data_IF_743482912872
#
_entry.id   IF_743482912872
#
_cell.length_a   1.000
_cell.length_b   1.000
_cell.length_c   1.000
_cell.angle_alpha   90.00
_cell.angle_beta   90.00
_cell.angle_gamma   90.00
#
_symmetry.space_group_name_H-M   'P 1'
#
loop_
_entity.id
_entity.type
_entity.pdbx_description
1 polymer ?
#
# COMPACT_ATOMS: atom_id res chain seq x y z
N UNK A 1 27.08 25.42 25.63
CA UNK A 1 26.43 24.50 25.22
C UNK A 1 24.77 24.90 25.70
N UNK A 2 24.08 24.48 24.57
CA UNK A 2 22.42 24.30 25.06
C UNK A 2 22.30 23.11 26.45
N UNK A 3 21.11 23.48 27.50
CA UNK A 3 20.68 22.95 28.34
C UNK A 3 19.67 21.95 27.10
N UNK A 4 19.76 20.68 26.71
CA UNK A 4 19.20 19.94 26.36
C UNK A 4 18.40 19.06 27.41
N UNK A 5 16.51 19.72 27.60
CA UNK A 5 16.07 18.53 28.47
C UNK A 5 15.04 17.62 27.74
N UNK A 6 15.11 16.58 28.07
CA UNK A 6 13.59 15.75 27.80
C UNK A 6 12.15 16.69 28.26
N UNK A 7 10.85 17.06 27.60
CA UNK A 7 10.17 17.61 28.15
C UNK A 7 8.84 16.40 27.54
N UNK A 8 7.73 16.53 28.66
CA UNK A 8 6.66 15.84 28.41
C UNK A 8 5.57 16.94 28.42
N UNK A 9 4.98 17.43 27.44
CA UNK A 9 4.11 18.59 27.25
C UNK A 9 2.13 18.13 27.90
N UNK A 10 2.16 16.83 28.01
CA UNK A 10 0.90 16.46 28.68
C UNK A 10 1.16 16.59 30.21
N UNK A 11 2.50 16.68 30.56
CA UNK A 11 2.95 16.73 32.16
C UNK A 11 3.37 17.37 32.41
N UNK A 12 2.64 18.66 33.28
CA UNK A 12 3.88 19.90 33.54
C UNK A 12 4.85 19.40 34.61
N UNK A 13 5.99 19.65 34.41
CA UNK A 13 7.13 19.30 35.25
C UNK A 13 8.37 20.31 35.14
N UNK A 14 8.95 20.41 36.22
CA UNK A 14 10.34 21.52 36.92
C UNK A 14 11.14 20.35 36.41
N UNK A 15 12.22 21.05 35.56
CA UNK A 15 13.57 20.61 35.66
C UNK A 15 14.68 21.58 36.66
N UNK A 16 15.77 20.15 37.01
CA UNK A 16 16.72 21.12 37.75
C UNK A 16 17.94 21.52 36.63
N UNK A 17 18.12 22.70 37.43
CA UNK A 17 19.22 23.51 36.50
C UNK A 17 20.72 23.26 37.05
N UNK A 18 20.77 22.27 38.08
CA UNK A 18 22.02 21.57 38.57
C UNK A 18 22.88 21.00 37.70
N UNK A 19 22.30 20.49 36.60
CA UNK A 19 23.19 19.98 35.56
C UNK A 19 24.10 20.70 34.42
N UNK A 20 23.75 21.89 35.10
CA UNK A 20 24.72 23.15 33.95
C UNK A 20 26.04 23.22 33.95
N UNK A 21 26.33 22.81 35.07
CA UNK A 21 27.33 23.35 35.61
C UNK A 21 27.77 24.52 35.53
N UNK A 22 27.06 25.49 35.64
CA UNK A 22 27.77 27.39 36.17
C UNK A 22 28.18 27.20 37.18
N UNK A 23 28.99 28.05 37.45
CA UNK A 23 29.89 28.83 38.85
C UNK A 23 29.30 30.37 38.84
N UNK A 24 28.96 30.65 39.92
CA UNK A 24 28.84 32.07 40.18
C UNK A 24 29.48 32.09 41.24
N UNK A 25 30.33 33.40 41.56
CA UNK A 25 30.84 33.85 42.77
C UNK A 25 31.07 35.52 43.26
N UNK A 26 31.40 35.37 44.07
CA UNK A 26 31.35 37.52 44.38
C UNK A 26 30.00 37.66 44.21
N UNK A 27 29.00 37.51 44.45
CA UNK A 27 27.91 37.63 44.01
C UNK A 27 27.03 38.72 45.61
N UNK A 28 26.03 39.14 45.94
CA UNK A 28 25.23 39.73 46.91
C UNK A 28 23.76 38.78 46.83
N UNK A 29 23.26 39.20 45.65
CA UNK A 29 22.01 38.60 44.95
C UNK A 29 22.08 38.14 43.61
N UNK A 30 21.21 37.11 43.32
CA UNK A 30 20.80 36.84 41.67
C UNK A 30 19.44 36.54 41.42
N UNK A 31 19.04 36.82 40.32
CA UNK A 31 17.88 36.65 39.78
C UNK A 31 17.68 35.87 38.52
N UNK A 32 17.02 35.02 38.32
CA UNK A 32 16.56 34.22 37.00
C UNK A 32 15.43 34.76 36.23
N UNK A 33 15.19 34.81 35.16
CA UNK A 33 14.75 35.30 34.32
C UNK A 33 14.74 34.56 32.80
N UNK A 34 13.05 34.30 32.59
CA UNK A 34 12.78 33.23 31.65
C UNK A 34 12.82 34.56 30.56
N UNK A 35 13.49 34.70 29.28
CA UNK A 35 13.49 35.49 28.22
C UNK A 35 12.52 35.60 27.31
N UNK A 36 11.16 35.53 27.37
CA UNK A 36 10.10 35.33 26.59
C UNK A 36 9.47 33.64 26.52
N UNK A 37 9.49 32.94 27.30
CA UNK A 37 9.18 31.88 27.21
C UNK A 37 7.74 31.65 28.04
N UNK A 38 7.75 32.68 28.90
CA UNK A 38 6.15 32.72 30.11
C UNK A 38 6.76 31.48 30.87
N UNK A 39 7.96 30.42 31.31
CA UNK A 39 7.60 29.57 32.41
C UNK A 39 7.91 30.35 33.42
N UNK A 40 8.07 29.73 34.71
CA UNK A 40 8.52 30.31 35.97
C UNK A 40 9.68 29.46 36.73
N UNK A 41 9.83 29.54 37.60
CA UNK A 41 11.12 28.82 38.50
C UNK A 41 10.58 28.47 39.89
N UNK A 42 10.87 27.79 40.37
CA UNK A 42 10.58 26.77 41.64
C UNK A 42 12.20 27.46 42.07
N UNK A 43 12.07 27.94 43.60
CA UNK A 43 13.14 28.59 44.52
C UNK A 43 14.24 27.45 45.13
N UNK A 44 15.32 27.81 45.27
CA UNK A 44 16.39 27.09 45.71
C UNK A 44 16.93 27.18 46.83
N UNK A 45 18.17 27.37 46.94
CA UNK A 45 19.08 28.06 47.59
C UNK A 45 19.38 29.30 47.50
N UNK A 46 19.34 30.70 47.98
CA UNK A 46 19.11 32.18 47.38
C UNK A 46 21.03 31.86 47.48
N UNK A 47 21.82 31.30 47.43
CA UNK A 47 23.23 31.29 47.87
C UNK A 47 23.58 30.38 46.68
N UNK A 48 22.95 29.53 46.13
CA UNK A 48 23.40 28.33 44.90
C UNK A 48 22.48 28.70 43.56
N UNK A 49 22.09 29.17 42.78
CA UNK A 49 21.65 29.52 41.44
C UNK A 49 20.97 27.85 40.73
N UNK A 50 22.03 27.21 41.42
CA UNK A 50 22.04 26.19 40.02
C UNK A 50 21.15 25.12 41.02
N UNK A 51 20.63 25.27 42.07
CA UNK A 51 20.00 24.49 43.48
C UNK A 51 18.21 24.58 42.85
N UNK A 52 18.61 25.90 41.78
CA UNK A 52 16.99 25.66 41.08
C UNK A 52 16.32 25.13 40.06
N UNK A 53 14.81 24.95 40.02
CA UNK A 53 14.44 24.52 39.48
C UNK A 53 13.56 25.58 38.00
N UNK A 54 13.12 24.75 36.88
CA UNK A 54 12.75 25.86 35.66
C UNK A 54 11.55 24.61 35.44
N UNK A 55 10.39 25.54 34.98
CA UNK A 55 9.20 24.87 34.35
C UNK A 55 8.82 25.71 33.06
N UNK A 56 9.20 25.40 31.99
CA UNK A 56 8.83 26.25 30.50
C UNK A 56 7.54 26.44 30.71
N UNK A 57 7.12 27.73 29.92
CA UNK A 57 5.95 28.09 29.56
C UNK A 57 5.53 27.86 28.57
N UNK A 58 4.14 28.07 28.11
CA UNK A 58 3.62 27.47 26.56
C UNK A 58 4.67 27.79 25.47
N UNK A 59 4.84 29.32 25.75
CA UNK A 59 5.54 29.92 24.34
C UNK A 59 7.00 29.25 24.34
N UNK A 60 7.50 28.28 25.26
CA UNK A 60 8.96 27.90 25.14
C UNK A 60 8.37 26.55 24.98
N UNK A 61 7.30 26.06 25.21
CA UNK A 61 7.02 24.36 24.37
C UNK A 61 6.53 24.81 23.14
N UNK A 62 6.10 26.06 23.20
CA UNK A 62 5.75 25.69 21.16
C UNK A 62 6.61 26.01 20.32
N UNK A 63 7.83 26.91 20.62
CA UNK A 63 9.10 27.38 20.03
C UNK A 63 10.02 26.05 20.63
N UNK A 64 9.92 25.00 21.06
CA UNK A 64 10.41 23.75 21.55
C UNK A 64 12.31 24.31 22.26
N UNK A 65 12.19 25.54 22.36
CA UNK A 65 13.28 26.04 23.25
C UNK A 65 12.67 27.78 23.65
N UNK A 66 13.57 28.12 24.99
CA UNK A 66 13.89 29.59 25.63
C UNK A 66 14.96 29.56 25.87
N UNK A 67 15.20 30.84 26.24
CA UNK A 67 16.42 31.53 26.75
C UNK A 67 16.01 31.84 28.27
N UNK A 68 17.07 31.25 29.01
CA UNK A 68 17.04 31.89 30.65
C UNK A 68 18.40 32.99 30.64
N UNK A 69 18.05 33.96 31.94
CA UNK A 69 19.20 34.84 31.78
C UNK A 69 19.28 34.78 33.54
N UNK A 70 20.65 34.91 33.52
CA UNK A 70 20.80 34.48 35.11
C UNK A 70 21.67 36.19 35.85
N UNK A 71 21.15 36.69 36.15
CA UNK A 71 21.58 38.40 36.45
C UNK A 71 22.56 38.08 38.34
N UNK A 72 23.32 38.55 38.28
CA UNK A 72 24.07 38.65 39.50
C UNK A 72 24.90 40.04 39.67
N UNK A 73 24.39 40.14 41.84
CA UNK A 73 24.34 41.41 41.62
C UNK A 73 25.80 41.26 42.54
N UNK A 74 26.64 42.40 42.16
CA UNK A 74 28.18 41.83 43.33
C UNK A 74 28.02 42.12 44.29
N UNK A 75 28.67 42.01 45.50
CA UNK A 75 28.96 42.74 46.68
C UNK A 75 29.89 43.69 47.04
N UNK A 76 29.44 44.24 48.69
CA UNK A 76 29.95 45.13 48.53
C UNK A 76 31.68 45.09 48.71
N UNK A 77 32.61 46.22 48.42
CA UNK A 77 32.05 47.35 48.04
C UNK A 77 31.73 47.86 46.37
N UNK A 78 31.76 46.73 45.61
CA UNK A 78 31.77 46.81 44.19
C UNK A 78 30.11 46.96 43.98
N UNK A 79 29.10 46.98 45.27
CA UNK A 79 27.42 47.37 44.52
C UNK A 79 27.57 48.49 43.42
N UNK A 80 28.60 49.14 43.36
CA UNK A 80 28.04 50.61 42.17
C UNK A 80 29.19 49.89 40.81
N UNK A 81 29.24 49.01 40.60
CA UNK A 81 29.66 48.01 39.02
C UNK A 81 28.39 47.30 38.39
N UNK A 82 28.39 47.55 37.49
CA UNK A 82 27.06 47.09 36.73
C UNK A 82 26.93 45.50 36.94
N UNK A 83 25.73 45.01 37.10
CA UNK A 83 25.02 43.23 36.98
C UNK A 83 26.02 42.86 36.39
N UNK A 84 25.95 41.35 36.06
CA UNK A 84 27.15 40.27 35.89
C UNK A 84 25.79 39.30 35.10
N UNK A 85 25.62 39.53 33.81
CA UNK A 85 24.52 38.53 33.33
C UNK A 85 25.26 36.83 32.19
N UNK A 86 24.30 36.51 32.39
CA UNK A 86 24.79 34.88 32.05
C UNK A 86 23.41 34.72 31.09
N UNK A 87 23.54 34.43 30.13
CA UNK A 87 22.50 33.46 29.47
C UNK A 87 22.59 31.83 28.67
N UNK A 88 21.67 31.28 28.68
CA UNK A 88 21.17 29.70 29.01
C UNK A 88 19.75 29.62 27.85
N UNK A 89 20.63 29.03 27.10
CA UNK A 89 19.47 28.58 26.02
C UNK A 89 19.26 27.02 26.89
N UNK A 90 17.81 26.65 26.62
CA UNK A 90 17.25 25.06 26.64
C UNK A 90 16.16 25.15 25.86
N UNK A 91 17.03 23.81 24.89
CA UNK A 91 15.93 23.60 23.96
C UNK A 91 15.28 22.11 24.83
N UNK A 92 14.04 22.34 24.31
CA UNK A 92 12.95 20.99 24.81
C UNK A 92 12.66 19.92 23.93
N UNK A 93 13.26 18.78 24.47
CA UNK A 93 13.37 17.93 23.64
C UNK A 93 12.16 16.53 23.77
N UNK A 94 11.46 15.89 22.69
CA UNK A 94 10.31 14.98 22.94
C UNK A 94 10.86 13.68 22.93
N UNK A 95 10.05 12.93 23.73
CA UNK A 95 10.09 11.46 23.22
C UNK A 95 9.29 11.65 22.01
N UNK A 96 10.08 10.49 20.78
CA UNK A 96 8.82 10.12 19.50
C UNK A 96 7.89 9.88 19.88
N UNK A 97 6.89 10.28 19.24
CA UNK A 97 5.50 9.53 18.69
C UNK A 97 5.19 8.99 17.60
N UNK A 98 4.79 7.57 17.53
CA UNK A 98 4.16 7.19 16.41
C UNK A 98 2.74 7.32 16.45
N UNK A 99 2.47 7.45 14.99
CA UNK A 99 1.12 7.67 14.87
C UNK A 99 0.69 6.56 13.68
N UNK A 100 0.00 5.96 14.17
CA UNK A 100 -1.04 4.61 12.94
C UNK A 100 -2.10 5.42 12.29
N UNK A 101 -2.09 5.41 11.42
CA UNK A 101 -3.02 5.80 10.48
C UNK A 101 -4.29 4.90 10.40
N UNK A 102 -5.38 5.52 10.41
CA UNK A 102 -6.74 5.16 10.16
C UNK A 102 -6.85 4.66 8.44
N UNK A 103 -7.55 3.25 8.51
CA UNK A 103 -7.87 2.70 7.21
C UNK A 103 -6.99 1.42 6.76
N UNK A 104 -7.53 0.65 5.39
CA UNK A 104 -6.64 -1.07 5.27
C UNK A 104 -4.85 -0.49 5.42
N UNK A 105 -4.67 -1.93 6.06
CA UNK A 105 -2.95 -1.54 5.72
C UNK A 105 -3.25 -3.25 5.13
N UNK A 106 -2.92 -3.22 3.71
CA UNK A 106 -2.64 -4.24 2.98
C UNK A 106 -1.21 -5.03 2.60
N UNK A 107 -0.83 -5.82 2.79
CA UNK A 107 0.52 -6.22 2.17
C UNK A 107 0.25 -7.84 1.26
N UNK A 108 0.55 -7.58 0.33
CA UNK A 108 0.37 -8.78 -1.01
C UNK A 108 1.35 -9.74 -1.17
N UNK A 109 1.16 -11.04 -1.47
CA UNK A 109 2.15 -12.25 -1.46
C UNK A 109 3.02 -11.53 -2.59
N UNK A 110 4.24 -12.38 -2.64
CA UNK A 110 5.22 -12.48 -3.12
C UNK A 110 6.56 -11.38 -3.82
N UNK A 111 5.77 -10.14 -3.26
CA UNK A 111 6.02 -8.85 -3.31
C UNK A 111 6.87 -8.08 -1.99
N UNK A 112 7.54 -7.13 -2.07
CA UNK A 112 8.10 -6.07 -1.18
C UNK A 112 7.06 -5.30 -1.41
N UNK A 113 6.36 -5.02 -0.04
CA UNK A 113 5.17 -3.83 0.38
C UNK A 113 5.97 -2.77 1.04
N UNK A 114 5.73 -1.63 0.77
CA UNK A 114 6.39 -0.76 1.29
C UNK A 114 5.46 -0.08 2.12
N UNK A 115 5.64 0.30 3.36
CA UNK A 115 5.22 0.96 4.50
C UNK A 115 5.65 1.87 5.05
N UNK A 116 4.72 3.18 4.27
CA UNK A 116 4.96 4.41 4.08
C UNK A 116 3.96 5.25 4.55
N UNK A 117 3.81 6.63 4.64
CA UNK A 117 3.60 7.39 5.70
C UNK A 117 1.69 7.36 5.65
N UNK A 118 1.27 7.23 4.42
CA UNK A 118 -0.18 6.55 4.66
C UNK A 118 -0.47 5.29 5.49
N UNK A 119 0.20 4.87 6.10
CA UNK A 119 0.31 3.72 6.94
C UNK A 119 0.39 4.06 8.48
N UNK A 120 1.65 4.50 8.48
CA UNK A 120 2.16 5.25 9.91
C UNK A 120 3.13 6.94 9.58
N UNK A 121 3.12 7.46 10.67
CA UNK A 121 3.86 8.61 11.04
C UNK A 121 4.33 8.58 11.95
N UNK A 122 5.50 9.66 12.30
CA UNK A 122 5.97 9.86 13.24
C UNK A 122 6.77 11.03 13.63
N UNK A 123 6.86 11.69 14.64
CA UNK A 123 6.77 12.83 15.21
C UNK A 123 7.69 13.12 15.87
N UNK A 124 8.52 14.06 16.34
CA UNK A 124 9.92 14.27 17.19
C UNK A 124 10.78 13.21 17.04
N UNK A 125 10.52 12.45 16.05
CA UNK A 125 11.67 11.55 15.47
C UNK A 125 12.85 12.44 14.70
N UNK A 126 13.61 13.53 14.99
CA UNK A 126 14.91 14.22 14.48
C UNK A 126 16.16 13.45 15.48
N UNK A 127 16.92 12.85 14.66
CA UNK A 127 18.00 12.03 15.06
C UNK A 127 17.75 10.52 15.76
N UNK A 128 16.52 10.16 15.77
CA UNK A 128 16.15 8.73 16.09
C UNK A 128 16.26 7.81 15.50
N UNK A 129 16.81 6.91 15.64
CA UNK A 129 16.85 5.13 14.77
C UNK A 129 16.10 4.56 15.11
N UNK A 130 15.05 3.74 13.68
CA UNK A 130 14.27 2.72 13.46
C UNK A 130 14.69 1.29 13.98
N UNK A 131 13.68 0.82 14.35
CA UNK A 131 13.82 -0.51 14.31
C UNK A 131 12.36 -2.00 14.27
N UNK A 132 12.52 -2.21 12.63
CA UNK A 132 11.37 -3.18 12.16
C UNK A 132 11.56 -4.18 12.89
N UNK A 133 10.52 -5.44 13.66
CA UNK A 133 10.35 -6.52 13.75
C UNK A 133 9.37 -6.96 13.27
N UNK A 134 8.71 -8.46 13.79
CA UNK A 134 7.60 -9.20 13.84
C UNK A 134 7.30 -10.03 12.31
N UNK A 135 6.27 -11.17 12.40
CA UNK A 135 6.03 -11.26 11.25
C UNK A 135 7.39 -12.47 11.18
N UNK A 136 6.77 -13.61 9.69
CA UNK A 136 7.96 -14.51 9.19
C UNK A 136 8.83 -14.33 8.02
N UNK A 137 8.07 -12.91 7.65
CA UNK A 137 8.52 -12.57 6.58
C UNK A 137 10.16 -11.86 6.37
N UNK A 138 10.03 -10.76 5.84
CA UNK A 138 11.31 -10.41 5.03
C UNK A 138 11.22 -8.93 4.84
N UNK A 139 12.27 -8.19 5.84
CA UNK A 139 12.15 -7.00 5.84
C UNK A 139 13.47 -6.80 4.52
N UNK A 140 13.47 -5.45 3.47
CA UNK A 140 14.37 -4.90 3.31
C UNK A 140 14.58 -3.49 3.98
N UNK A 141 15.40 -2.91 4.63
CA UNK A 141 15.79 -1.83 5.49
C UNK A 141 14.95 -1.95 6.59
N UNK A 142 15.17 -2.95 7.50
CA UNK A 142 14.05 -2.73 8.72
C UNK A 142 14.85 -1.65 9.95
N UNK A 143 15.73 -0.83 9.36
CA UNK A 143 16.75 0.25 10.06
C UNK A 143 15.94 1.59 9.29
N UNK A 144 15.45 1.40 8.77
CA UNK A 144 14.04 2.61 7.41
C UNK A 144 13.31 3.08 8.36
N UNK A 145 13.17 4.52 8.48
CA UNK A 145 11.74 4.95 8.71
C UNK A 145 10.41 4.23 7.88
N UNK A 146 10.63 4.20 6.76
CA UNK A 146 9.59 3.29 6.09
C UNK A 146 10.29 2.37 4.86
N UNK A 147 10.56 1.11 5.63
CA UNK A 147 10.74 -0.29 5.27
C UNK A 147 9.69 -0.59 3.84
N UNK A 148 10.60 -1.74 3.42
CA UNK A 148 9.58 -2.99 2.60
C UNK A 148 9.36 -4.02 3.66
N UNK A 149 8.63 -4.90 3.68
CA UNK A 149 8.11 -6.05 4.19
C UNK A 149 7.79 -7.36 3.13
N UNK A 150 7.73 -8.21 2.72
CA UNK A 150 7.30 -9.51 2.22
C UNK A 150 6.77 -10.13 2.84
N UNK A 151 5.64 -10.66 3.39
CA UNK A 151 4.88 -11.66 3.67
C UNK A 151 5.59 -13.20 3.91
N UNK A 152 5.94 -13.90 5.08
CA UNK A 152 6.27 -15.00 5.25
C UNK A 152 5.25 -16.13 5.19
N UNK A 153 5.13 -17.54 4.79
CA UNK A 153 4.29 -18.80 5.14
C UNK A 153 3.43 -18.67 6.08
N UNK A 154 3.86 -17.85 7.13
CA UNK A 154 2.95 -17.96 8.55
C UNK A 154 1.63 -16.58 8.13
N UNK A 155 2.70 -15.58 8.02
CA UNK A 155 1.34 -14.21 7.37
C UNK A 155 0.26 -14.93 6.68
N UNK A 156 0.89 -15.81 5.47
CA UNK A 156 0.19 -16.12 4.46
C UNK A 156 -0.99 -16.67 4.78
N UNK A 157 -0.90 -17.82 5.80
CA UNK A 157 -1.83 -18.89 5.93
C UNK A 157 -2.51 -18.11 7.21
N UNK A 158 -2.02 -17.25 7.70
CA UNK A 158 -3.57 -16.76 8.68
C UNK A 158 -3.84 -15.45 7.80
N UNK A 159 -3.72 -14.89 7.23
CA UNK A 159 -4.24 -13.78 6.14
C UNK A 159 -3.79 -12.70 6.96
N UNK A 160 -3.41 -12.33 8.32
CA UNK A 160 -3.00 -11.25 9.10
C UNK A 160 -1.24 -11.72 9.36
N UNK A 161 -1.10 -10.29 10.11
CA UNK A 161 0.70 -9.73 10.56
C UNK A 161 0.53 -8.41 11.50
N UNK A 162 1.24 -8.93 12.43
CA UNK A 162 1.71 -7.89 13.17
C UNK A 162 3.18 -7.48 13.10
N UNK A 163 3.57 -6.25 12.60
CA UNK A 163 4.71 -5.62 12.72
C UNK A 163 4.75 -4.29 13.61
N UNK A 164 5.96 -4.49 14.40
CA UNK A 164 6.00 -3.83 15.55
C UNK A 164 7.65 -2.96 15.22
N UNK A 165 6.95 -1.33 15.22
CA UNK A 165 8.09 -0.77 14.72
C UNK A 165 8.41 -0.10 16.54
N UNK A 166 9.75 0.15 16.43
CA UNK A 166 10.32 0.78 17.77
C UNK A 166 11.32 2.05 16.70
N UNK A 167 11.07 3.50 17.58
CA UNK A 167 11.94 4.39 17.61
C UNK A 167 12.26 4.66 18.92
N UNK A 168 14.09 5.02 18.26
CA UNK A 168 15.03 4.98 19.71
C UNK A 168 15.50 6.48 19.60
N UNK A 169 15.16 7.78 20.18
CA UNK A 169 16.37 8.52 19.87
C UNK A 169 17.63 8.36 20.53
N UNK A 170 18.52 9.07 19.38
CA UNK A 170 19.72 8.99 19.03
C UNK A 170 21.09 10.05 20.37
N UNK A 171 20.23 11.03 19.99
CA UNK A 171 20.71 12.50 21.01
C UNK A 171 19.97 13.15 21.22
N UNK A 172 20.01 13.92 21.79
CA UNK A 172 18.95 14.89 22.57
C UNK A 172 19.25 14.80 23.89
N UNK A 173 17.81 15.06 24.94
CA UNK A 173 17.48 15.43 25.97
C UNK A 173 16.96 13.72 26.41
N UNK A 174 15.89 13.29 25.43
CA UNK A 174 15.10 12.06 25.44
C UNK A 174 16.19 11.10 25.00
N UNK A 175 15.62 9.77 25.67
CA UNK A 175 16.45 8.57 25.58
C UNK A 175 15.67 7.43 25.51
N UNK A 176 13.84 7.51 26.21
CA UNK A 176 13.25 6.44 26.30
C UNK A 176 12.92 6.09 24.73
N UNK A 177 13.33 4.82 24.40
CA UNK A 177 12.63 4.18 22.82
C UNK A 177 11.22 4.31 23.41
N UNK A 178 10.51 4.42 21.96
CA UNK A 178 8.83 4.00 22.03
C UNK A 178 8.37 2.90 20.95
N UNK A 179 7.80 1.96 20.83
CA UNK A 179 7.42 0.81 20.30
C UNK A 179 5.95 0.85 20.24
N UNK A 180 5.75 0.60 18.54
CA UNK A 180 3.93 0.58 18.49
C UNK A 180 3.58 -0.74 16.96
N UNK A 181 2.97 -1.54 17.85
CA UNK A 181 2.56 -2.87 16.91
C UNK A 181 1.24 -2.14 15.94
N UNK A 182 1.70 -2.56 14.97
CA UNK A 182 0.90 -2.52 13.51
C UNK A 182 -0.03 -3.31 13.06
N UNK A 183 -1.10 -3.63 12.86
CA UNK A 183 -1.48 -5.34 12.36
C UNK A 183 -1.97 -4.73 10.62
N UNK A 184 -1.58 -5.66 9.71
CA UNK A 184 -1.37 -5.97 8.17
C UNK A 184 -2.51 -7.33 7.90
N UNK A 185 -3.38 -6.40 7.28
CA UNK A 185 -3.80 -7.66 6.18
C UNK A 185 -3.39 -8.32 5.71
N UNK A 186 -3.11 -9.48 5.55
CA UNK A 186 -2.03 -10.33 3.88
C UNK A 186 -2.88 -10.77 3.10
N UNK A 187 -2.78 -10.35 1.71
CA UNK A 187 -3.69 -10.89 0.60
C UNK A 187 -2.89 -11.92 0.04
N UNK A 188 -3.27 -13.15 -0.34
CA UNK A 188 -2.88 -14.22 -1.10
C UNK A 188 -3.23 -13.30 -2.76
N UNK A 189 -2.11 -13.88 -3.39
CA UNK A 189 -1.99 -13.85 -5.15
C UNK A 189 -3.39 -14.38 -5.04
N UNK A 190 -4.23 -13.82 -6.35
CA UNK A 190 -5.27 -14.47 -7.20
C UNK A 190 -4.73 -15.36 -8.26
N UNK A 191 -5.54 -15.97 -9.05
CA UNK A 191 -4.79 -16.92 -10.06
C UNK A 191 -6.79 -16.93 -10.66
N UNK A 192 -6.60 -16.40 -12.01
CA UNK A 192 -7.35 -16.51 -13.35
C UNK A 192 -6.31 -17.80 -13.97
N UNK A 193 -7.75 -18.78 -14.67
CA UNK A 193 -7.53 -20.09 -15.04
C UNK A 193 -8.98 -20.06 -15.69
N UNK A 194 -9.14 -20.05 -17.07
CA UNK A 194 -9.92 -20.22 -18.16
C UNK A 194 -10.30 -21.42 -18.75
N UNK A 195 -9.15 -22.01 -18.06
CA UNK A 195 -8.96 -23.66 -18.57
C UNK A 195 -8.86 -23.98 -20.03
N UNK A 196 -8.68 -24.91 -20.68
CA UNK A 196 -7.92 -25.26 -22.37
C UNK A 196 -9.35 -24.69 -22.99
N UNK A 197 -8.18 -24.14 -24.31
CA UNK A 197 -9.08 -23.82 -25.57
C UNK A 197 -9.89 -24.45 -25.69
N UNK A 198 -11.31 -24.49 -26.29
CA UNK A 198 -12.72 -24.88 -26.25
C UNK A 198 -13.26 -25.01 -28.11
N UNK A 199 -13.30 -25.96 -28.38
CA UNK A 199 -14.13 -26.18 -29.91
C UNK A 199 -15.59 -26.01 -30.09
N UNK A 200 -15.95 -24.61 -30.83
CA UNK A 200 -17.12 -24.53 -30.67
C UNK A 200 -17.90 -24.97 -32.25
N UNK A 201 -18.34 -25.57 -32.52
CA UNK A 201 -19.80 -26.01 -33.61
C UNK A 201 -19.97 -24.68 -33.60
N UNK A 202 -20.51 -24.35 -34.83
CA UNK A 202 -21.28 -23.25 -35.63
C UNK A 202 -22.73 -23.79 -35.27
N UNK A 203 -23.46 -23.42 -34.51
CA UNK A 203 -24.55 -23.75 -34.69
C UNK A 203 -26.46 -23.20 -35.07
N UNK A 204 -27.22 -22.86 -35.98
CA UNK A 204 -27.89 -22.30 -36.53
C UNK A 204 -28.90 -21.40 -35.51
N UNK A 205 -29.07 -21.41 -34.44
CA UNK A 205 -29.79 -20.25 -33.58
C UNK A 205 -29.57 -20.30 -31.92
N UNK A 206 -29.39 -19.67 -31.06
CA UNK A 206 -28.43 -18.52 -31.12
C UNK A 206 -27.18 -18.92 -30.99
N UNK A 207 -25.79 -19.28 -31.91
CA UNK A 207 -24.48 -19.17 -31.83
C UNK A 207 -23.80 -18.49 -30.46
N UNK A 208 -23.70 -19.14 -29.63
CA UNK A 208 -23.53 -18.58 -28.23
C UNK A 208 -22.94 -19.35 -27.41
N UNK A 209 -21.79 -19.16 -26.30
CA UNK A 209 -21.18 -19.78 -25.48
C UNK A 209 -20.97 -19.43 -24.29
N UNK A 210 -21.81 -20.21 -23.37
CA UNK A 210 -21.45 -19.93 -21.81
C UNK A 210 -20.02 -20.22 -21.18
N UNK A 211 -19.70 -19.07 -20.37
CA UNK A 211 -18.53 -19.64 -20.33
C UNK A 211 -18.44 -19.56 -18.61
N UNK A 212 -18.73 -21.06 -17.98
CA UNK A 212 -18.68 -21.64 -17.02
C UNK A 212 -17.63 -21.82 -15.96
N UNK A 213 -17.46 -21.64 -15.13
CA UNK A 213 -16.05 -22.16 -14.48
C UNK A 213 -16.20 -21.87 -13.39
N UNK A 214 -15.15 -22.01 -12.51
CA UNK A 214 -14.72 -21.58 -10.90
C UNK A 214 -13.21 -21.03 -11.34
N UNK A 215 -13.36 -20.28 -11.97
CA UNK A 215 -12.33 -19.42 -12.89
C UNK A 215 -10.78 -18.24 -12.14
N UNK A 216 -11.42 -18.40 -10.71
CA UNK A 216 -10.77 -17.85 -9.71
C UNK A 216 -10.59 -18.41 -8.60
N UNK A 217 -9.11 -18.34 -8.05
CA UNK A 217 -8.59 -19.06 -7.10
C UNK A 217 -7.43 -18.03 -6.87
N UNK A 218 -7.20 -18.58 -5.37
CA UNK A 218 -6.28 -18.31 -4.59
C UNK A 218 -4.99 -18.68 -4.48
N UNK A 219 -3.51 -18.58 -4.04
CA UNK A 219 -2.57 -19.35 -4.08
C UNK A 219 -2.23 -19.98 -2.87
N UNK A 220 -3.39 -20.34 -2.27
CA UNK A 220 -3.77 -21.36 -1.09
C UNK A 220 -3.18 -23.31 -1.82
N UNK A 221 -2.66 -24.04 -0.78
CA UNK A 221 -2.87 -25.56 -1.16
C UNK A 221 -3.29 -26.41 -0.14
N UNK A 222 -4.94 -26.63 -0.98
CA UNK A 222 -5.67 -26.99 -2.00
C UNK A 222 -5.79 -24.93 -2.49
N UNK A 223 -5.84 -24.38 -3.07
CA UNK A 223 -6.71 -23.78 -4.20
C UNK A 223 -7.85 -23.41 -3.81
N UNK A 224 -8.13 -21.93 -3.06
CA UNK A 224 -9.31 -21.81 -2.56
C UNK A 224 -10.69 -21.03 -3.59
N UNK A 225 -11.25 -21.71 -4.11
CA UNK A 225 -12.40 -20.99 -4.77
C UNK A 225 -12.94 -19.40 -4.98
N UNK A 226 -12.58 -18.60 -5.53
CA UNK A 226 -13.35 -17.51 -5.18
C UNK A 226 -14.10 -16.92 -6.54
N UNK A 227 -15.30 -16.60 -5.61
CA UNK A 227 -16.99 -16.29 -6.33
C UNK A 227 -17.18 -14.77 -6.16
N UNK A 228 -15.94 -13.52 -6.98
CA UNK A 228 -16.07 -12.70 -6.57
C UNK A 228 -17.60 -12.02 -7.42
N UNK A 229 -18.16 -11.07 -6.54
CA UNK A 229 -19.09 -9.97 -7.03
C UNK A 229 -19.05 -8.93 -8.06
N UNK A 230 -17.89 -8.22 -8.20
CA UNK A 230 -16.92 -7.05 -8.40
C UNK A 230 -15.61 -7.26 -8.97
N UNK A 231 -15.23 -6.39 -9.70
CA UNK A 231 -13.43 -6.83 -10.14
C UNK A 231 -13.02 -7.30 -11.29
N UNK A 232 -14.23 -8.01 -12.20
CA UNK A 232 -13.97 -8.86 -13.19
C UNK A 232 -14.95 -8.16 -14.28
N UNK A 233 -13.53 -8.22 -15.49
CA UNK A 233 -13.41 -7.67 -17.05
C UNK A 233 -13.36 -8.57 -17.78
N UNK A 234 -14.52 -9.22 -18.53
CA UNK A 234 -14.37 -9.97 -20.10
C UNK A 234 -13.72 -8.93 -21.39
N UNK A 235 -13.14 -9.14 -21.74
CA UNK A 235 -12.52 -8.96 -23.36
C UNK A 235 -12.47 -9.50 -24.69
N UNK A 236 -12.75 -9.20 -25.36
CA UNK A 236 -11.83 -9.44 -26.67
C UNK A 236 -10.00 -9.11 -26.47
N UNK A 237 -9.02 -10.32 -26.75
CA UNK A 237 -7.78 -9.66 -26.51
C UNK A 237 -7.72 -8.89 -27.79
N UNK A 238 -6.67 -8.25 -27.56
CA UNK A 238 -6.50 -7.11 -28.82
C UNK A 238 -7.42 -6.32 -29.65
N UNK A 239 -8.65 -6.34 -29.14
CA UNK A 239 -10.16 -6.00 -29.83
C UNK A 239 -10.04 -6.87 -30.80
N UNK A 240 -9.51 -8.11 -31.58
CA UNK A 240 -9.29 -8.90 -32.43
C UNK A 240 -10.08 -9.71 -32.73
N UNK A 241 -11.86 -9.31 -32.52
CA UNK A 241 -13.13 -9.71 -32.99
C UNK A 241 -14.11 -8.84 -32.88
N UNK A 242 -15.16 -9.31 -33.68
CA UNK A 242 -16.70 -8.48 -32.62
C UNK A 242 -17.59 -9.13 -32.66
N UNK A 243 -17.71 -10.42 -31.53
CA UNK A 243 -18.39 -10.93 -30.59
C UNK A 243 -18.87 -10.36 -29.57
N UNK A 244 -19.88 -10.42 -28.75
CA UNK A 244 -20.00 -9.78 -27.52
C UNK A 244 -20.49 -10.76 -26.30
N UNK A 245 -20.26 -10.13 -25.44
CA UNK A 245 -20.84 -10.72 -24.24
C UNK A 245 -22.20 -10.41 -23.83
N UNK A 246 -23.09 -11.17 -23.23
CA UNK A 246 -23.82 -11.03 -22.20
C UNK A 246 -23.89 -10.01 -21.26
N UNK A 247 -22.50 -9.87 -20.02
CA UNK A 247 -22.43 -8.78 -19.65
C UNK A 247 -20.99 -9.22 -19.25
N UNK A 248 -19.91 -8.04 -19.07
CA UNK A 248 -18.66 -8.22 -19.43
C UNK A 248 -17.80 -8.62 -17.51
N UNK A 249 -18.94 -7.96 -16.85
CA UNK A 249 -18.46 -7.73 -15.58
C UNK A 249 -18.84 -8.64 -14.61
N UNK A 250 -20.04 -9.64 -15.07
CA UNK A 250 -20.03 -11.34 -14.61
C UNK A 250 -18.90 -11.91 -14.93
N UNK A 251 -19.61 -13.03 -13.56
CA UNK A 251 -18.45 -14.42 -13.63
C UNK A 251 -18.54 -15.26 -14.63
N UNK A 252 -19.74 -15.77 -15.25
CA UNK A 252 -19.89 -16.84 -15.89
C UNK A 252 -20.82 -15.89 -17.15
N UNK A 253 -20.15 -15.07 -18.04
CA UNK A 253 -21.19 -14.81 -19.23
C UNK A 253 -21.41 -15.35 -20.24
N UNK A 254 -22.47 -15.22 -20.94
CA UNK A 254 -22.36 -15.87 -22.46
C UNK A 254 -21.75 -14.78 -23.34
N UNK A 255 -20.99 -15.44 -24.25
CA UNK A 255 -20.10 -14.78 -25.47
C UNK A 255 -21.05 -15.30 -26.36
N UNK A 256 -21.18 -14.18 -27.48
CA UNK A 256 -21.83 -14.41 -28.84
C UNK A 256 -20.57 -14.24 -29.94
N UNK A 257 -20.29 -14.98 -30.66
CA UNK A 257 -19.48 -14.56 -31.42
C UNK A 257 -19.87 -13.72 -32.76
N UNK A 258 -19.21 -12.73 -33.14
CA UNK A 258 -19.67 -12.06 -34.19
C UNK A 258 -19.20 -12.53 -35.82
N UNK A 259 -19.33 -11.97 -36.93
CA UNK A 259 -19.07 -12.15 -38.20
C UNK A 259 -17.56 -12.15 -38.35
N UNK A 260 -17.11 -11.50 -37.85
CA UNK A 260 -15.56 -11.47 -37.78
C UNK A 260 -15.04 -12.94 -37.60
N UNK A 261 -15.12 -13.34 -35.91
CA UNK A 261 -14.90 -14.29 -35.22
C UNK A 261 -15.18 -15.55 -36.05
N UNK A 262 -16.64 -15.66 -36.54
CA UNK A 262 -16.70 -16.62 -37.09
C UNK A 262 -15.89 -16.74 -38.69
N UNK A 263 -15.88 -15.78 -39.22
CA UNK A 263 -15.28 -16.02 -40.60
C UNK A 263 -13.96 -15.94 -40.38
N UNK A 264 -12.80 -15.87 -39.13
CA UNK A 264 -11.44 -16.12 -38.43
C UNK A 264 -11.44 -17.71 -38.24
N UNK A 265 -12.57 -18.29 -38.35
CA UNK A 265 -12.88 -19.70 -37.35
C UNK A 265 -11.93 -19.58 -35.69
N UNK A 266 -11.92 -18.41 -35.13
CA UNK A 266 -11.88 -18.38 -33.91
C UNK A 266 -11.85 -16.89 -33.01
N UNK A 267 -11.42 -16.66 -32.03
CA UNK A 267 -11.85 -15.77 -31.16
C UNK A 267 -10.60 -15.86 -29.82
N UNK A 268 -10.05 -15.35 -29.48
CA UNK A 268 -9.30 -15.37 -28.02
C UNK A 268 -10.36 -13.98 -27.32
N UNK A 269 -10.99 -14.46 -25.66
CA UNK A 269 -11.34 -14.17 -24.96
C UNK A 269 -10.03 -14.14 -24.16
N UNK A 270 -10.06 -13.02 -22.88
CA UNK A 270 -9.52 -12.95 -22.13
C UNK A 270 -10.54 -12.13 -20.55
N UNK A 271 -10.25 -12.96 -19.71
CA UNK A 271 -10.76 -12.63 -18.56
C UNK A 271 -9.35 -11.66 -17.40
N UNK A 272 -9.94 -10.78 -17.00
CA UNK A 272 -9.11 -9.74 -15.90
C UNK A 272 -9.99 -9.87 -14.43
N UNK A 273 -9.25 -9.84 -13.44
CA UNK A 273 -9.78 -9.66 -12.39
C UNK A 273 -8.79 -8.80 -11.39
N UNK A 274 -9.57 -7.79 -10.76
CA UNK A 274 -8.71 -7.02 -10.19
C UNK A 274 -9.43 -6.65 -8.77
N UNK A 275 -9.55 -7.01 -7.59
CA UNK A 275 -10.12 -6.94 -6.22
C UNK A 275 -9.42 -5.46 -5.58
N UNK A 276 -9.01 -4.22 -6.58
CA UNK A 276 -8.40 -3.15 -5.69
C UNK A 276 -7.41 -3.15 -4.71
N UNK A 277 -7.16 -4.22 -4.74
CA UNK A 277 -6.13 -4.35 -3.09
C UNK A 277 -4.41 -4.47 -3.50
N UNK A 278 -4.43 -5.62 -4.79
CA UNK A 278 -2.80 -6.03 -5.45
C UNK A 278 -3.13 -5.80 -6.83
N UNK A 279 -1.99 -6.68 -6.99
CA UNK A 279 -1.98 -6.67 -9.06
C UNK A 279 -3.31 -7.09 -9.43
N UNK A 280 -3.66 -7.01 -10.89
CA UNK A 280 -4.39 -7.86 -11.42
C UNK A 280 -4.16 -8.85 -12.27
N UNK A 281 -4.62 -10.04 -11.87
CA UNK A 281 -4.47 -11.02 -13.06
C UNK A 281 -5.44 -11.09 -13.71
N UNK A 282 -4.93 -11.92 -15.10
CA UNK A 282 -5.80 -12.10 -15.99
C UNK A 282 -4.96 -13.48 -16.73
N UNK A 283 -5.82 -14.25 -17.49
CA UNK A 283 -5.99 -14.84 -18.00
C UNK A 283 -6.77 -15.44 -19.70
N UNK A 284 -6.69 -15.65 -20.61
CA UNK A 284 -6.99 -16.02 -22.05
C UNK A 284 -7.62 -17.53 -22.56
N UNK A 285 -8.42 -17.86 -23.11
CA UNK A 285 -9.20 -18.82 -23.60
C UNK A 285 -9.51 -18.31 -25.19
N UNK A 286 -9.15 -19.28 -25.89
CA UNK A 286 -9.89 -19.31 -27.42
C UNK A 286 -10.59 -20.50 -27.71
N UNK A 287 -11.65 -19.91 -28.10
CA UNK A 287 -13.10 -20.28 -28.95
C UNK A 287 -12.52 -20.82 -30.08
N UNK A 288 -12.25 -22.21 -30.73
CA UNK A 288 -11.81 -22.77 -31.84
C UNK A 288 -13.60 -22.50 -32.77
N UNK A 289 -14.00 -22.13 -34.00
CA UNK A 289 -15.11 -21.57 -34.35
C UNK A 289 -15.13 -22.54 -35.12
N UNK A 290 -15.64 -24.32 -35.57
CA UNK A 290 -15.96 -24.94 -36.58
C UNK A 290 -17.20 -24.75 -36.82
N UNK A 291 -16.77 -24.41 -38.72
CA UNK A 291 -17.84 -24.36 -39.61
C UNK A 291 -18.84 -25.37 -39.55
N UNK A 292 -20.34 -25.15 -39.47
CA UNK A 292 -20.98 -26.99 -39.85
C UNK A 292 -20.90 -26.85 -41.69
N UNK A 293 -20.54 -28.14 -41.96
CA UNK A 293 -20.17 -27.78 -43.43
C UNK A 293 -21.93 -27.44 -43.67
N UNK A 294 -21.69 -26.77 -44.76
CA UNK A 294 -23.21 -26.41 -45.65
C UNK A 294 -23.03 -27.05 -47.10
N UNK A 295 -23.86 -27.61 -47.58
CA UNK A 295 -24.41 -28.16 -48.97
C UNK A 295 -25.34 -27.64 -49.63
N UNK A 296 -25.09 -26.86 -50.46
CA UNK A 296 -26.56 -26.30 -51.29
C UNK A 296 -26.60 -26.09 -52.74
N UNK A 297 -27.32 -27.12 -53.14
CA UNK A 297 -28.09 -27.74 -54.38
C UNK A 297 -29.13 -26.64 -54.92
N UNK A 298 -28.32 -25.40 -55.82
CA UNK A 298 -29.32 -24.90 -56.52
C UNK A 298 -29.98 -25.54 -57.16
N UNK A 299 -31.58 -25.55 -56.40
CA UNK A 299 -32.36 -25.51 -57.12
C UNK A 299 -33.08 -24.91 -58.13
N UNK A 300 -33.00 -23.30 -58.39
CA UNK A 300 -33.22 -22.51 -59.15
C UNK A 300 -32.62 -22.94 -60.72
N UNK A 301 -32.19 -23.85 -60.80
CA UNK A 301 -31.86 -24.35 -62.63
C UNK A 301 -32.87 -25.57 -63.32
N UNK A 302 -34.22 -26.14 -62.15
CA UNK A 302 -34.95 -26.88 -62.37
C UNK A 302 -34.46 -27.74 -62.59
N UNK A 303 -35.50 -28.70 -62.97
CA UNK A 303 -34.84 -30.39 -63.47
C UNK A 303 -34.18 -30.34 -64.18
N UNK A 304 -32.48 -31.45 -63.80
CA UNK A 304 -31.41 -31.17 -64.86
C UNK A 304 -32.12 -32.05 -65.54
N UNK A 305 -32.28 -32.23 -67.20
CA UNK A 305 -32.54 -33.36 -68.25
C UNK A 305 -30.89 -33.45 -68.70
N UNK A 306 -30.50 -34.77 -68.33
CA UNK A 306 -29.38 -35.69 -68.83
C UNK A 306 -30.14 -36.66 -69.84
N UNK A 307 -29.92 -36.44 -71.13
CA UNK A 307 -29.80 -37.28 -72.25
C UNK A 307 -29.32 -38.81 -71.83
N UNK A 308 -29.94 -40.15 -71.83
CA UNK A 308 -29.62 -41.02 -71.79
C UNK A 308 -28.25 -41.77 -72.76
N UNK A 309 -27.30 -41.59 -71.64
CA UNK A 309 -25.36 -42.24 -71.62
C UNK A 309 -24.92 -40.58 -71.56
N UNK A 310 -25.26 -39.33 -71.33
CA UNK A 310 -24.67 -38.12 -70.79
C UNK A 310 -23.97 -38.23 -69.28
N UNK A 311 -23.33 -37.46 -69.32
CA UNK A 311 -22.53 -37.09 -67.89
C UNK A 311 -22.52 -36.00 -68.20
N UNK A 312 -22.80 -34.78 -66.81
CA UNK A 312 -22.82 -33.95 -66.53
C UNK A 312 -22.17 -33.30 -64.81
N UNK A 313 -20.85 -32.86 -65.20
CA UNK A 313 -20.52 -32.05 -63.76
C UNK A 313 -21.27 -31.50 -62.86
N UNK A 314 -21.85 -31.82 -61.89
CA UNK A 314 -22.52 -30.86 -60.66
C UNK A 314 -21.53 -30.22 -59.73
N UNK A 315 -20.13 -29.62 -60.48
CA UNK A 315 -19.42 -28.94 -59.66
C UNK A 315 -19.51 -27.49 -59.39
N UNK A 316 -20.19 -27.04 -60.36
CA UNK A 316 -20.74 -25.24 -60.75
C UNK A 316 -21.64 -25.25 -59.65
N UNK A 317 -22.88 -26.10 -59.36
CA UNK A 317 -23.72 -25.88 -58.51
C UNK A 317 -23.81 -26.01 -57.09
N UNK A 318 -22.47 -26.58 -56.59
CA UNK A 318 -22.33 -26.94 -55.03
C UNK A 318 -21.50 -25.87 -54.05
N UNK A 319 -22.24 -24.89 -53.54
CA UNK A 319 -21.19 -24.38 -52.56
C UNK A 319 -21.02 -25.48 -51.17
N UNK A 320 -19.52 -25.48 -50.86
CA UNK A 320 -19.05 -26.12 -50.02
C UNK A 320 -18.62 -25.15 -48.65
N UNK A 321 -18.91 -24.65 -47.63
CA UNK A 321 -18.75 -24.28 -46.38
C UNK A 321 -17.72 -25.14 -45.15
N UNK A 322 -17.38 -24.71 -44.60
CA UNK A 322 -15.74 -24.20 -44.68
C UNK A 322 -15.01 -23.98 -45.51
N UNK A 323 -14.32 -22.93 -46.47
CA UNK A 323 -13.69 -22.99 -47.93
C UNK A 323 -12.14 -24.12 -47.38
N UNK A 324 -11.70 -25.06 -48.30
CA UNK A 324 -11.19 -26.42 -48.15
C UNK A 324 -11.09 -27.58 -48.02
N UNK A 325 -13.26 -27.90 -47.45
CA UNK A 325 -13.76 -29.19 -47.36
C UNK A 325 -13.71 -29.62 -49.03
N UNK A 326 -13.33 -31.01 -48.84
CA UNK A 326 -13.17 -31.86 -50.39
C UNK A 326 -14.14 -32.27 -49.94
N UNK A 327 -14.97 -32.37 -51.44
CA UNK A 327 -15.95 -33.39 -51.34
C UNK A 327 -15.01 -34.90 -51.67
N UNK A 328 -15.61 -36.06 -51.24
CA UNK A 328 -14.89 -37.52 -51.55
C UNK A 328 -16.85 -37.91 -52.17
#
# INVERSE_FOLDING_TARGET
SPLVVCYDPSVPQFFSLATIGATISNFHSFTWEDMGGGGSFSAGNLTDPMSWSYQPGSKAIDDKTTQLKLTAVPNDPCSSTPEMEAFLTVILDQNPEIIVKTGDKILCEGVYNEITSDIVDFENDTQSTFAWTGGDGNFVSSSSKFPFYRPGPTDLSTGVVTLVVTVTPSSGGCTTAVSQPIEFTVNKNKIVNLGPDIDLCESTDPFSYFLNGDFITDSSSPPSVITPTTGITWGILNNDGDGTFSETTALNPVYTPGPLDINRGQVTLQMTYNDGSCNDVSDTVILNIIRTPFADLDDDLGAIQICAGGSRPITEDIEIRPVGATIQ
#
